data_IF_246629412008
#
_entry.id   IF_246629412008
#
_cell.length_a   1.000
_cell.length_b   1.000
_cell.length_c   1.000
_cell.angle_alpha   90.00
_cell.angle_beta   90.00
_cell.angle_gamma   90.00
#
_symmetry.space_group_name_H-M   'P 1'
#
loop_
_entity.id
_entity.type
_entity.pdbx_description
1 polymer ?
#
# COMPACT_ATOMS: atom_id res chain seq x y z
N UNK A 1 -15.69 36.69 -24.22
CA UNK A 1 -14.63 35.93 -23.27
C UNK A 1 -14.89 34.45 -23.92
N UNK A 2 -14.08 33.64 -24.66
CA UNK A 2 -14.59 32.41 -24.41
C UNK A 2 -13.95 31.71 -23.26
N UNK A 3 -15.06 30.41 -22.43
CA UNK A 3 -14.35 30.17 -21.01
C UNK A 3 -13.57 28.53 -21.44
N UNK A 4 -12.33 28.71 -21.43
CA UNK A 4 -11.29 28.20 -21.25
C UNK A 4 -10.92 27.19 -20.17
N UNK A 5 -12.29 26.79 -20.01
CA UNK A 5 -12.47 25.37 -19.28
C UNK A 5 -11.33 24.28 -20.03
N UNK A 6 -10.47 23.51 -19.27
CA UNK A 6 -9.65 22.66 -19.83
C UNK A 6 -10.77 21.55 -19.86
N UNK A 7 -10.26 21.29 -21.31
CA UNK A 7 -11.32 19.54 -21.79
C UNK A 7 -10.88 18.80 -20.89
N UNK A 8 -11.70 18.12 -20.30
CA UNK A 8 -10.96 17.00 -19.88
C UNK A 8 -11.43 15.99 -20.41
N UNK A 9 -10.17 15.70 -21.30
CA UNK A 9 -9.85 14.60 -22.23
C UNK A 9 -10.48 13.07 -21.17
N UNK A 10 -11.31 12.48 -22.01
CA UNK A 10 -12.16 11.40 -21.23
C UNK A 10 -11.62 10.09 -22.34
N UNK A 11 -10.38 10.12 -22.64
CA UNK A 11 -9.96 9.27 -24.05
C UNK A 11 -9.78 7.94 -22.72
N UNK A 12 -10.24 7.05 -22.97
CA UNK A 12 -10.18 5.80 -22.67
C UNK A 12 -9.20 5.15 -23.18
N UNK A 13 -8.21 4.28 -22.42
CA UNK A 13 -6.62 3.93 -22.70
C UNK A 13 -6.82 2.54 -22.30
N UNK A 14 -6.77 1.46 -22.98
CA UNK A 14 -7.44 -0.43 -22.58
C UNK A 14 -6.80 -0.70 -21.95
N UNK A 15 -5.54 -0.15 -22.71
CA UNK A 15 -3.74 -1.29 -21.89
C UNK A 15 -3.91 -1.19 -20.64
N UNK A 16 -3.50 0.27 -19.87
CA UNK A 16 -3.30 0.00 -18.30
C UNK A 16 -5.05 -0.61 -17.77
N UNK A 17 -6.03 -0.13 -18.15
CA UNK A 17 -7.53 -0.70 -17.46
C UNK A 17 -7.21 -1.68 -17.14
N UNK A 18 -7.00 -2.69 -18.12
CA UNK A 18 -6.69 -4.34 -18.30
C UNK A 18 -5.84 -4.74 -17.05
N UNK A 19 -4.45 -3.74 -16.93
CA UNK A 19 -4.03 -4.62 -15.57
C UNK A 19 -4.61 -4.33 -14.21
N UNK A 20 -5.16 -2.98 -14.34
CA UNK A 20 -6.00 -2.54 -13.26
C UNK A 20 -7.25 -3.95 -13.23
N UNK A 21 -7.95 -4.20 -13.87
CA UNK A 21 -9.09 -5.16 -14.12
C UNK A 21 -8.27 -6.30 -13.58
N UNK A 22 -7.54 -6.90 -13.70
CA UNK A 22 -6.86 -7.70 -13.44
C UNK A 22 -6.24 -8.22 -12.21
N UNK A 23 -5.74 -6.73 -11.69
CA UNK A 23 -5.67 -6.62 -10.09
C UNK A 23 -6.83 -7.04 -9.30
N UNK A 24 -8.04 -6.27 -9.88
CA UNK A 24 -9.60 -6.25 -9.02
C UNK A 24 -9.69 -7.92 -9.25
N UNK A 25 -9.59 -8.66 -10.57
CA UNK A 25 -9.88 -9.86 -10.52
C UNK A 25 -9.55 -10.75 -9.74
N UNK A 26 -7.81 -10.95 -9.02
CA UNK A 26 -7.17 -11.59 -8.24
C UNK A 26 -7.75 -10.66 -6.73
N UNK A 27 -8.15 -9.62 -6.57
CA UNK A 27 -8.88 -9.32 -5.22
C UNK A 27 -9.94 -10.11 -4.98
N UNK A 28 -10.87 -9.94 -6.07
CA UNK A 28 -12.38 -10.81 -5.91
C UNK A 28 -12.06 -12.71 -6.06
N UNK A 29 -10.94 -12.71 -6.19
CA UNK A 29 -10.49 -14.28 -6.37
C UNK A 29 -10.20 -14.64 -4.88
N UNK A 30 -9.54 -13.73 -4.53
CA UNK A 30 -9.21 -13.67 -2.85
C UNK A 30 -10.25 -14.07 -1.34
N UNK A 31 -11.47 -12.77 -1.79
CA UNK A 31 -12.17 -13.20 -1.47
C UNK A 31 -12.76 -14.45 -1.44
N UNK A 32 -12.95 -15.03 -2.65
CA UNK A 32 -13.93 -16.36 -2.80
C UNK A 32 -12.93 -17.43 -2.10
N UNK A 33 -11.75 -17.48 -2.64
CA UNK A 33 -10.37 -18.30 -1.91
C UNK A 33 -10.58 -17.91 0.01
N UNK A 34 -10.75 -17.02 0.66
CA UNK A 34 -10.78 -16.57 1.97
C UNK A 34 -12.72 -17.46 2.52
N UNK A 35 -13.62 -17.29 1.51
CA UNK A 35 -14.60 -17.95 2.07
C UNK A 35 -14.65 -19.22 2.06
N UNK A 36 -14.10 -19.81 1.40
CA UNK A 36 -13.86 -21.47 0.93
C UNK A 36 -12.89 -22.02 2.16
N UNK A 37 -11.93 -21.08 3.11
CA UNK A 37 -11.48 -21.37 3.97
C UNK A 37 -9.77 -21.51 3.17
N UNK A 38 -9.31 -21.36 2.01
CA UNK A 38 -8.11 -21.12 1.06
C UNK A 38 -7.49 -20.54 1.47
N UNK A 39 -7.22 -20.21 2.49
CA UNK A 39 -6.32 -18.75 3.26
C UNK A 39 -5.04 -18.64 2.75
N UNK A 40 -3.96 -20.06 2.50
CA UNK A 40 -3.27 -19.81 0.98
C UNK A 40 -2.62 -19.28 0.30
N UNK A 41 -4.14 -19.52 -0.82
CA UNK A 41 -4.25 -18.98 -2.18
C UNK A 41 -4.77 -17.74 -2.96
N UNK A 42 -5.61 -17.47 -1.19
CA UNK A 42 -6.09 -15.93 -0.96
C UNK A 42 -5.32 -15.17 -0.56
N UNK A 43 -4.01 -15.75 0.18
CA UNK A 43 -2.75 -14.41 0.20
C UNK A 43 -1.92 -14.44 -1.01
N UNK A 44 -1.59 -15.43 -1.71
CA UNK A 44 -0.83 -15.35 -3.04
C UNK A 44 -2.05 -14.32 -3.85
N UNK A 45 -3.21 -14.67 -3.92
CA UNK A 45 -3.80 -13.67 -5.03
C UNK A 45 -3.76 -12.56 -5.00
N UNK A 46 -3.86 -11.73 -3.79
CA UNK A 46 -3.54 -10.16 -3.40
C UNK A 46 -2.41 -9.76 -3.78
N UNK A 47 -1.06 -11.07 -3.40
CA UNK A 47 0.12 -10.43 -3.74
C UNK A 47 0.57 -9.80 -5.54
N UNK A 48 -0.52 -11.44 -6.23
CA UNK A 48 -0.57 -11.32 -7.39
C UNK A 48 -1.37 -9.58 -8.11
N UNK A 49 -2.42 -9.52 -6.96
CA UNK A 49 -3.35 -8.29 -7.93
C UNK A 49 -2.16 -6.88 -7.18
N UNK A 50 -0.98 -6.99 -6.38
CA UNK A 50 0.12 -5.91 -6.05
C UNK A 50 0.64 -5.71 -7.31
N UNK A 51 1.00 -6.57 -7.52
CA UNK A 51 1.95 -6.90 -9.28
C UNK A 51 1.03 -6.42 -9.92
N UNK A 52 0.25 -6.51 -10.22
CA UNK A 52 -0.85 -5.88 -11.69
C UNK A 52 -0.92 -4.39 -11.46
N UNK A 53 -1.14 -4.25 -9.57
CA UNK A 53 -1.27 -2.42 -9.66
C UNK A 53 -0.12 -1.47 -10.19
N UNK A 54 0.82 -2.73 -9.53
CA UNK A 54 2.22 -2.20 -9.83
C UNK A 54 2.66 -1.81 -11.55
N UNK A 55 2.24 -2.17 -12.25
CA UNK A 55 2.43 -2.68 -13.36
C UNK A 55 1.49 -1.56 -14.08
N UNK A 56 0.19 -1.33 -14.12
CA UNK A 56 -0.71 -0.46 -14.86
C UNK A 56 -0.30 0.98 -14.27
N UNK A 57 0.18 1.34 -13.14
CA UNK A 57 1.04 2.33 -12.75
C UNK A 57 2.03 3.21 -13.94
N UNK A 58 3.11 1.86 -13.64
CA UNK A 58 4.25 1.84 -14.88
C UNK A 58 3.87 2.03 -16.26
N UNK A 59 3.13 1.05 -16.82
CA UNK A 59 2.32 1.11 -18.35
C UNK A 59 1.67 2.59 -18.26
N UNK A 60 0.89 3.07 -17.92
CA UNK A 60 0.27 4.57 -17.72
C UNK A 60 1.20 5.67 -17.91
N UNK A 61 2.35 5.45 -17.40
CA UNK A 61 3.39 6.58 -17.02
C UNK A 61 4.49 6.41 -18.21
N UNK A 62 4.31 5.40 -18.73
CA UNK A 62 5.45 4.80 -19.68
C UNK A 62 5.01 4.94 -21.52
N UNK A 63 3.91 4.58 -21.38
CA UNK A 63 2.88 5.26 -22.42
C UNK A 63 2.24 6.62 -22.51
N UNK A 64 2.32 7.33 -21.51
CA UNK A 64 1.69 9.10 -21.40
C UNK A 64 0.26 8.73 -21.90
N UNK A 65 -0.60 7.92 -21.21
CA UNK A 65 -1.61 7.42 -21.13
C UNK A 65 -2.39 8.10 -19.93
N UNK A 66 -2.24 8.14 -19.40
CA UNK A 66 -2.71 8.99 -18.29
C UNK A 66 -4.25 9.71 -18.24
N UNK A 67 -5.32 8.86 -17.89
CA UNK A 67 -6.91 9.78 -17.87
C UNK A 67 -7.37 9.75 -16.27
N UNK A 68 -8.32 10.44 -16.46
CA UNK A 68 -8.80 10.65 -14.74
C UNK A 68 -9.81 9.34 -14.73
N UNK A 69 -10.51 8.82 -15.61
CA UNK A 69 -11.23 7.81 -15.35
C UNK A 69 -10.26 6.52 -15.17
N UNK A 70 -8.74 6.27 -16.07
CA UNK A 70 -8.51 5.46 -14.93
C UNK A 70 -7.87 5.57 -13.69
N UNK A 71 -7.67 6.90 -13.12
CA UNK A 71 -6.88 7.06 -11.86
C UNK A 71 -8.40 7.04 -11.03
N UNK A 72 -9.64 6.88 -11.36
CA UNK A 72 -10.65 6.55 -10.54
C UNK A 72 -11.13 5.01 -10.55
N UNK A 73 -10.63 4.79 -11.64
CA UNK A 73 -11.02 2.88 -11.70
C UNK A 73 -10.13 2.44 -11.26
N UNK A 74 -9.08 3.04 -11.05
CA UNK A 74 -7.43 2.12 -10.29
C UNK A 74 -7.88 2.55 -9.12
N UNK A 75 -8.45 3.79 -8.14
CA UNK A 75 -8.55 3.73 -6.51
C UNK A 75 -9.89 2.58 -6.74
N UNK A 76 -10.66 2.65 -7.16
CA UNK A 76 -12.31 1.70 -6.92
C UNK A 76 -11.34 0.40 -6.85
N UNK A 77 -10.90 -0.21 -8.11
CA UNK A 77 -10.22 -1.72 -7.85
C UNK A 77 -9.08 -1.48 -6.30
N UNK A 78 -8.23 -0.60 -6.04
CA UNK A 78 -7.32 -0.80 -5.14
C UNK A 78 -8.19 -1.20 -3.50
N UNK A 79 -9.48 -0.16 -3.76
CA UNK A 79 -10.16 -0.52 -2.56
C UNK A 79 -10.16 -1.92 -2.56
N UNK A 80 -11.28 -2.83 -3.36
CA UNK A 80 -11.47 -4.13 -3.16
C UNK A 80 -9.83 -4.62 -3.31
N UNK A 81 -8.87 -4.60 -4.11
CA UNK A 81 -7.85 -5.54 -4.03
C UNK A 81 -7.44 -5.42 -2.60
N UNK A 82 -7.01 -4.43 -1.79
CA UNK A 82 -6.26 -3.45 -0.92
C UNK A 82 -6.91 -3.76 0.34
N UNK A 83 -7.91 -3.56 0.45
CA UNK A 83 -8.87 -2.58 1.37
C UNK A 83 -9.94 -4.09 1.80
N UNK A 84 -10.47 -3.87 1.04
CA UNK A 84 -11.47 -5.47 1.12
C UNK A 84 -11.57 -7.08 1.24
N UNK A 85 -10.39 -7.27 0.03
CA UNK A 85 -9.98 -8.44 0.20
C UNK A 85 -9.23 -8.90 1.06
N UNK A 86 -8.16 -8.10 1.45
CA UNK A 86 -7.34 -8.47 3.11
C UNK A 86 -8.19 -8.61 4.36
N UNK A 87 -9.34 -7.21 4.02
CA UNK A 87 -9.91 -7.09 5.46
C UNK A 87 -10.58 -8.28 5.83
N UNK A 88 -11.41 -9.01 4.67
CA UNK A 88 -12.26 -10.23 4.69
C UNK A 88 -11.13 -11.56 5.06
N UNK A 89 -10.15 -11.61 4.84
CA UNK A 89 -8.70 -12.58 4.98
C UNK A 89 -8.59 -12.65 6.10
N UNK A 90 -8.42 -11.33 6.76
CA UNK A 90 -8.07 -11.34 8.35
C UNK A 90 -9.11 -11.94 9.32
N UNK A 91 -10.13 -11.41 8.86
CA UNK A 91 -11.23 -11.55 9.66
C UNK A 91 -11.44 -12.59 9.37
N UNK A 92 -11.67 -13.80 8.54
CA UNK A 92 -12.04 -14.93 8.44
C UNK A 92 -10.63 -15.85 8.75
N UNK A 93 -9.71 -15.46 8.60
CA UNK A 93 -8.61 -16.35 9.17
C UNK A 93 -8.15 -16.20 10.91
N UNK A 94 -8.35 -14.97 11.10
CA UNK A 94 -7.69 -14.81 12.16
C UNK A 94 -8.79 -13.86 13.52
N UNK A 95 -9.50 -13.35 12.84
CA UNK A 95 -10.49 -11.86 13.96
C UNK A 95 -11.89 -12.61 14.00
N UNK A 96 -12.48 -13.50 13.41
CA UNK A 96 -13.77 -14.38 13.87
C UNK A 96 -13.19 -14.68 15.40
N UNK A 97 -12.67 -15.03 16.18
CA UNK A 97 -12.70 -15.39 16.98
C UNK A 97 -13.20 -14.67 18.29
N UNK A 98 -12.85 -13.03 18.15
CA UNK A 98 -12.91 -11.96 18.90
C UNK A 98 -14.51 -11.63 18.76
N UNK A 99 -15.01 -12.27 18.10
CA UNK A 99 -16.62 -11.21 17.78
C UNK A 99 -16.62 -9.85 17.51
N UNK A 100 -16.98 -9.62 18.10
CA UNK A 100 -17.61 -7.62 17.85
C UNK A 100 -15.98 -7.12 17.47
N UNK A 101 -14.96 -7.31 18.71
CA UNK A 101 -13.53 -6.96 18.14
C UNK A 101 -12.82 -7.20 16.74
N UNK A 102 -12.95 -8.74 16.35
CA UNK A 102 -12.76 -8.89 15.40
C UNK A 102 -13.38 -7.99 14.02
N UNK A 103 -14.88 -7.97 13.46
CA UNK A 103 -15.04 -7.81 12.98
C UNK A 103 -14.69 -6.07 12.57
N UNK A 104 -14.94 -5.10 13.96
CA UNK A 104 -14.46 -4.27 13.97
C UNK A 104 -13.09 -3.41 13.55
N UNK A 105 -12.35 -4.62 13.78
CA UNK A 105 -10.95 -4.33 13.26
C UNK A 105 -10.79 -4.78 11.69
N UNK A 106 -11.38 -5.46 11.32
CA UNK A 106 -11.88 -5.53 9.64
C UNK A 106 -12.37 -4.40 9.14
N UNK A 107 -13.59 -3.95 9.94
CA UNK A 107 -14.13 -2.93 9.19
C UNK A 107 -12.93 -1.07 9.15
N UNK A 108 -12.20 -0.92 10.46
CA UNK A 108 -11.48 0.05 10.08
C UNK A 108 -10.14 0.13 9.06
N UNK A 109 -9.67 -1.01 9.29
CA UNK A 109 -9.07 -1.49 7.81
C UNK A 109 -9.39 -1.24 6.71
N UNK A 110 -10.74 -1.41 6.28
CA UNK A 110 -11.09 -1.10 5.09
C UNK A 110 -11.87 0.34 5.32
N UNK A 111 -12.52 1.33 6.30
CA UNK A 111 -12.45 2.52 6.21
C UNK A 111 -11.56 3.17 6.31
N UNK A 112 -9.75 3.09 7.23
CA UNK A 112 -9.09 3.65 6.50
C UNK A 112 -8.05 4.01 5.38
N UNK A 113 -8.33 2.24 4.67
CA UNK A 113 -7.91 2.37 3.08
C UNK A 113 -8.92 3.19 2.39
N UNK A 114 -10.38 3.29 2.56
CA UNK A 114 -11.10 4.00 1.62
C UNK A 114 -10.52 5.93 2.18
N UNK A 115 -10.33 6.10 3.03
CA UNK A 115 -10.39 7.39 3.96
C UNK A 115 -8.91 7.99 2.91
N UNK A 116 -7.82 7.17 3.12
CA UNK A 116 -6.34 7.33 2.53
C UNK A 116 -6.65 7.12 1.07
N UNK A 117 -7.42 6.45 0.27
CA UNK A 117 -7.08 6.71 -1.35
C UNK A 117 -8.30 7.72 -1.78
N UNK A 118 -9.13 8.06 -1.30
CA UNK A 118 -10.34 8.99 -0.90
C UNK A 118 -8.98 10.51 -0.55
N UNK A 119 -8.16 10.64 0.30
CA UNK A 119 -7.13 11.76 0.85
C UNK A 119 -6.37 11.73 -0.51
N UNK A 120 -5.57 10.51 -1.24
CA UNK A 120 -4.61 10.69 -2.00
C UNK A 120 -5.19 11.19 -3.31
N UNK A 121 -6.27 10.80 -3.66
CA UNK A 121 -7.21 12.00 -5.01
C UNK A 121 -7.51 13.30 -4.38
N UNK A 122 -7.92 13.31 -3.61
CA UNK A 122 -8.17 15.17 -3.16
C UNK A 122 -6.71 16.09 -3.33
N UNK A 123 -5.88 15.18 -2.99
CA UNK A 123 -4.63 16.03 -3.09
C UNK A 123 -3.78 16.05 -4.32
N UNK A 124 -3.89 15.22 -5.05
CA UNK A 124 -3.59 14.85 -6.69
C UNK A 124 -3.60 16.52 -7.68
N UNK A 125 -5.18 16.80 -7.22
CA UNK A 125 -5.64 18.24 -7.65
C UNK A 125 -4.59 19.81 -7.73
N UNK A 126 -3.90 19.72 -6.29
CA UNK A 126 -3.72 21.41 -5.85
C UNK A 126 -2.17 21.63 -5.38
N UNK A 127 -1.26 20.88 -5.38
CA UNK A 127 0.16 20.87 -5.09
C UNK A 127 1.40 19.74 -5.76
N UNK A 128 2.43 20.59 -5.79
CA UNK A 128 3.22 20.24 -6.35
C UNK A 128 4.42 19.65 -5.27
N UNK A 129 3.94 19.70 -4.30
CA UNK A 129 5.13 19.10 -2.89
C UNK A 129 4.24 17.38 -2.72
N UNK A 130 4.81 16.33 -3.43
CA UNK A 130 4.16 14.56 -3.35
C UNK A 130 5.34 14.46 -2.06
N UNK A 131 4.97 14.94 -0.81
CA UNK A 131 5.23 13.89 0.30
C UNK A 131 4.64 12.61 0.33
N UNK A 132 5.24 11.84 0.30
CA UNK A 132 4.58 10.05 0.48
C UNK A 132 4.20 10.67 2.43
N UNK A 133 2.95 10.73 2.52
CA UNK A 133 2.29 10.56 4.24
C UNK A 133 1.31 9.62 4.39
N UNK A 134 1.93 8.98 5.04
CA UNK A 134 1.10 7.28 5.62
C UNK A 134 1.75 6.08 4.82
N UNK A 135 1.15 4.66 5.75
CA UNK A 135 1.33 3.80 5.05
C UNK A 135 0.43 3.11 4.02
N UNK A 136 1.33 3.10 2.57
CA UNK A 136 0.59 2.40 1.62
C UNK A 136 -0.20 1.47 1.70
N UNK A 137 -1.46 1.68 1.09
CA UNK A 137 -2.47 0.34 0.82
C UNK A 137 -1.75 -1.37 0.18
N UNK A 138 -1.29 -1.16 -0.66
CA UNK A 138 -0.77 -2.23 -1.18
C UNK A 138 0.08 -3.14 0.29
N UNK A 139 1.11 -2.06 0.45
CA UNK A 139 2.10 -2.17 1.66
C UNK A 139 1.60 -2.77 2.86
N UNK A 140 0.44 -2.50 3.13
CA UNK A 140 -0.59 -2.92 4.53
C UNK A 140 -1.26 -4.21 4.00
N UNK A 141 -2.03 -4.25 2.77
CA UNK A 141 -2.37 -5.52 2.84
C UNK A 141 -0.91 -6.71 2.49
N UNK A 142 -0.43 -6.05 1.94
CA UNK A 142 0.89 -7.24 1.74
C UNK A 142 1.66 -7.86 3.17
N UNK A 143 1.27 -6.82 4.62
CA UNK A 143 1.68 -7.40 5.87
C UNK A 143 0.83 -8.33 5.87
N UNK A 144 -0.62 -8.51 5.88
CA UNK A 144 -1.33 -8.93 6.53
C UNK A 144 -1.37 -10.62 5.87
N UNK A 145 -1.15 -10.37 3.97
CA UNK A 145 -1.12 -11.77 3.27
C UNK A 145 0.35 -12.45 3.78
N UNK A 146 0.86 -11.97 4.38
CA UNK A 146 2.57 -12.45 4.51
C UNK A 146 2.49 -13.14 5.49
N UNK A 147 1.85 -12.10 6.77
CA UNK A 147 1.13 -13.40 7.96
C UNK A 147 0.96 -14.37 7.65
N UNK A 148 -0.20 -14.39 6.80
CA UNK A 148 -0.82 -16.10 6.61
C UNK A 148 -0.22 -16.88 6.07
N UNK A 149 0.93 -16.54 4.90
CA UNK A 149 1.60 -17.00 4.61
C UNK A 149 2.89 -17.53 5.72
N UNK A 150 3.20 -17.05 6.33
CA UNK A 150 4.30 -16.95 6.89
C UNK A 150 3.97 -18.27 8.00
N UNK A 151 3.01 -17.95 8.51
CA UNK A 151 1.77 -18.73 9.62
C UNK A 151 1.55 -20.39 9.21
N UNK A 152 1.49 -19.84 8.10
CA UNK A 152 1.11 -21.45 6.93
C UNK A 152 2.49 -22.06 6.87
N UNK A 153 3.56 -21.49 6.47
CA UNK A 153 5.17 -21.90 6.59
C UNK A 153 5.24 -22.65 8.26
N UNK A 154 5.13 -21.85 9.37
CA UNK A 154 5.47 -22.77 10.56
C UNK A 154 4.05 -23.98 10.56
N UNK A 155 3.51 -24.06 9.70
CA UNK A 155 2.28 -25.18 9.49
C UNK A 155 1.05 -25.28 10.54
N UNK A 156 1.46 -24.14 10.58
CA UNK A 156 -0.11 -23.32 11.17
C UNK A 156 -1.49 -23.10 9.98
N UNK A 157 -2.15 -24.06 9.40
CA UNK A 157 -2.92 -23.93 8.75
C UNK A 157 -4.61 -23.90 9.43
N UNK A 158 -5.27 -23.03 8.88
CA UNK A 158 -6.76 -23.25 9.09
C UNK A 158 -6.87 -21.43 10.27
N UNK A 159 -7.68 -21.77 11.15
CA UNK A 159 -8.05 -20.27 11.69
C UNK A 159 -7.25 -20.03 12.79
N UNK A 160 -6.73 -19.01 12.84
CA UNK A 160 -5.60 -18.52 14.48
C UNK A 160 -5.91 -17.76 14.86
N UNK A 161 -5.53 -18.00 16.57
CA UNK A 161 -6.47 -17.36 17.20
C UNK A 161 -4.96 -16.73 18.47
N UNK A 162 -4.78 -15.30 17.76
CA UNK A 162 -3.35 -14.86 18.44
C UNK A 162 -4.13 -12.86 18.45
N UNK A 163 -4.01 -12.83 19.47
CA UNK A 163 -4.17 -11.27 19.94
C UNK A 163 -3.06 -10.98 19.00
N UNK A 164 -1.89 -10.84 18.65
CA UNK A 164 -0.39 -10.12 17.87
C UNK A 164 -1.40 -9.64 16.39
N UNK A 165 -2.04 -10.29 15.48
CA UNK A 165 -2.89 -10.48 14.94
C UNK A 165 -4.16 -9.36 14.90
N UNK A 166 -5.00 -9.42 15.88
CA UNK A 166 -5.80 -8.21 15.83
C UNK A 166 -5.30 -7.02 16.09
N UNK A 167 -4.22 -7.23 17.27
CA UNK A 167 -3.58 -5.56 16.95
C UNK A 167 -2.79 -5.13 15.81
N UNK A 168 -2.14 -6.09 15.06
CA UNK A 168 -1.54 -5.68 13.86
C UNK A 168 -2.39 -5.34 13.01
N UNK A 169 -3.49 -5.96 13.01
CA UNK A 169 -5.06 -5.24 12.09
C UNK A 169 -4.94 -3.29 12.45
N UNK A 170 -5.31 -3.25 13.78
CA UNK A 170 -5.62 -2.40 14.36
C UNK A 170 -4.24 -1.52 13.81
N UNK A 171 -3.05 -1.74 13.97
CA UNK A 171 -2.09 -0.75 14.04
C UNK A 171 -1.64 -0.22 12.64
N UNK A 172 -2.23 -1.25 11.37
CA UNK A 172 -2.05 -1.08 10.04
C UNK A 172 -2.61 0.07 9.52
N UNK A 173 -4.19 -0.34 10.03
CA UNK A 173 -5.17 0.80 10.29
C UNK A 173 -4.99 2.08 10.39
N UNK A 174 -4.20 2.05 11.60
CA UNK A 174 -3.82 3.42 12.52
C UNK A 174 -2.40 3.87 11.44
N UNK A 175 -1.53 3.27 11.06
CA UNK A 175 -0.20 3.30 10.32
C UNK A 175 -0.82 3.93 8.65
N UNK A 176 -2.04 3.21 8.10
CA UNK A 176 -2.35 4.06 7.05
C UNK A 176 -2.90 5.37 6.69
N UNK A 177 -2.91 6.23 7.80
CA UNK A 177 -3.83 7.52 7.79
C UNK A 177 -2.88 7.87 8.86
N UNK A 178 -1.88 7.91 9.47
CA UNK A 178 -1.15 8.95 10.28
C UNK A 178 -0.06 9.44 9.14
N UNK A 179 0.15 10.47 9.24
CA UNK A 179 1.20 11.64 8.92
C UNK A 179 2.70 10.99 8.84
N UNK A 180 3.04 9.74 9.39
CA UNK A 180 4.48 9.35 9.12
C UNK A 180 4.73 9.36 7.95
N UNK A 181 5.95 10.01 7.46
CA UNK A 181 6.96 10.14 6.40
C UNK A 181 7.49 8.45 6.49
N UNK A 182 6.88 8.10 5.28
CA UNK A 182 7.58 6.39 4.82
C UNK A 182 8.78 6.77 3.81
N UNK A 183 9.84 5.75 4.24
CA UNK A 183 10.56 6.30 2.70
C UNK A 183 10.29 5.77 1.54
N UNK A 184 10.83 7.31 0.66
CA UNK A 184 10.15 7.24 -1.04
C UNK A 184 11.10 7.09 -1.46
N UNK A 185 11.29 5.72 -2.07
CA UNK A 185 12.44 5.80 -3.24
C UNK A 185 12.07 6.59 -4.28
N UNK A 186 11.81 7.65 -4.25
CA UNK A 186 11.74 8.28 -5.52
C UNK A 186 12.70 9.05 -6.24
N UNK A 187 13.48 9.27 -5.34
CA UNK A 187 14.59 9.95 -5.90
C UNK A 187 15.91 9.79 -5.27
N UNK A 188 16.82 8.86 -5.97
CA UNK A 188 18.11 8.60 -5.85
C UNK A 188 18.75 9.65 -7.62
N UNK A 189 19.50 10.36 -6.98
CA UNK A 189 20.17 10.88 -8.17
C UNK A 189 21.26 10.04 -8.85
N UNK A 190 20.93 8.88 -9.75
CA UNK A 190 21.95 8.09 -9.99
C UNK A 190 23.11 7.94 -10.51
N UNK A 191 24.21 8.24 -9.65
CA UNK A 191 25.46 8.00 -9.78
C UNK A 191 25.47 6.42 -10.87
N UNK A 192 26.70 6.60 -11.77
CA UNK A 192 26.26 5.52 -13.01
C UNK A 192 27.56 4.14 -11.56
N UNK A 193 28.07 4.50 -10.73
CA UNK A 193 28.18 3.29 -10.17
C UNK A 193 26.93 2.69 -8.91
N UNK A 194 26.13 3.45 -8.85
CA UNK A 194 25.23 3.58 -7.86
C UNK A 194 24.10 2.22 -8.26
N UNK A 195 24.01 2.76 -9.52
CA UNK A 195 22.69 1.79 -10.51
C UNK A 195 23.47 0.37 -10.52
N UNK A 196 24.55 0.28 -10.99
CA UNK A 196 24.72 -1.26 -10.64
C UNK A 196 24.75 -1.92 -9.13
N UNK A 197 24.98 -1.02 -8.09
CA UNK A 197 24.99 -1.41 -6.74
C UNK A 197 23.25 -2.34 -6.31
N UNK A 198 22.52 -0.66 -6.97
CA UNK A 198 21.29 -1.31 -6.79
C UNK A 198 21.00 -2.51 -7.38
N UNK A 199 21.06 -2.54 -8.85
CA UNK A 199 20.45 -3.89 -9.85
C UNK A 199 21.09 -5.36 -8.99
N UNK A 200 23.01 -5.25 -8.12
CA UNK A 200 23.19 -6.24 -7.91
C UNK A 200 22.83 -6.66 -6.23
N UNK A 201 22.15 -5.64 -5.67
CA UNK A 201 21.43 -5.76 -4.46
C UNK A 201 19.75 -6.04 -4.33
N UNK A 202 19.13 -5.47 -5.78
CA UNK A 202 18.04 -6.06 -5.97
C UNK A 202 17.85 -8.08 -6.40
N UNK A 203 19.24 -8.03 -7.32
CA UNK A 203 19.42 -9.80 -7.57
C UNK A 203 19.28 -10.24 -6.22
N UNK A 204 20.60 -10.27 -5.53
CA UNK A 204 20.45 -10.33 -4.27
C UNK A 204 19.27 -10.86 -3.55
N UNK A 205 18.24 -9.59 -3.21
CA UNK A 205 16.69 -9.89 -2.68
C UNK A 205 16.27 -10.58 -3.49
N UNK A 206 16.25 -10.64 -4.35
CA UNK A 206 15.05 -11.90 -5.44
C UNK A 206 16.31 -12.96 -5.20
N UNK A 207 16.96 -13.33 -5.03
CA UNK A 207 17.61 -15.04 -4.64
C UNK A 207 17.24 -14.89 -3.15
N UNK A 208 17.14 -14.73 -2.37
CA UNK A 208 17.04 -14.37 -0.94
C UNK A 208 15.23 -14.46 -0.99
N UNK A 209 14.66 -14.00 -1.53
CA UNK A 209 13.41 -14.07 -1.35
C UNK A 209 12.92 -15.57 -2.13
N UNK A 210 13.54 -15.78 -3.09
CA UNK A 210 12.96 -17.21 -3.88
C UNK A 210 13.46 -18.53 -2.67
N UNK A 211 14.42 -18.30 -2.16
CA UNK A 211 14.66 -19.57 -1.11
C UNK A 211 13.95 -19.71 -0.30
N UNK A 212 13.10 -19.21 0.49
CA UNK A 212 12.02 -19.29 1.32
C UNK A 212 11.04 -17.90 1.09
N UNK A 213 9.91 -18.06 0.02
CA UNK A 213 9.25 -16.66 -0.03
C UNK A 213 8.50 -16.58 0.97
N UNK A 214 7.72 -16.97 1.67
CA UNK A 214 7.02 -16.93 2.73
C UNK A 214 7.11 -16.58 3.87
N UNK A 215 8.58 -16.82 4.67
CA UNK A 215 9.61 -16.29 5.47
C UNK A 215 9.90 -14.82 5.41
N UNK A 216 10.58 -14.49 3.98
CA UNK A 216 11.29 -13.12 3.32
C UNK A 216 10.67 -12.42 2.76
N UNK A 217 9.82 -12.65 2.50
CA UNK A 217 8.41 -11.39 2.15
C UNK A 217 7.97 -10.97 3.32
N UNK A 218 7.75 -12.00 5.02
CA UNK A 218 6.96 -11.29 5.65
C UNK A 218 7.60 -10.23 6.48
N UNK A 219 9.09 -10.87 6.40
CA UNK A 219 10.41 -10.07 7.23
C UNK A 219 10.43 -8.51 6.51
N UNK A 220 10.78 -8.97 5.22
CA UNK A 220 10.83 -7.66 4.54
C UNK A 220 9.63 -6.39 4.79
N UNK A 221 8.23 -7.07 4.34
CA UNK A 221 7.21 -6.11 4.40
C UNK A 221 7.39 -5.63 6.04
N UNK A 222 7.55 -6.58 7.02
CA UNK A 222 7.67 -5.73 8.70
C UNK A 222 8.96 -5.01 9.00
N UNK A 223 10.02 -5.46 8.50
CA UNK A 223 11.06 -4.18 8.34
C UNK A 223 10.66 -2.92 7.91
N UNK A 224 9.97 -2.81 6.08
CA UNK A 224 9.32 -1.54 5.81
C UNK A 224 8.10 -0.85 6.72
N UNK A 225 7.54 -2.14 7.36
CA UNK A 225 6.88 -1.12 8.40
C UNK A 225 6.96 -0.50 9.81
N UNK A 226 8.13 -0.89 9.87
CA UNK A 226 8.69 -0.46 11.36
C UNK A 226 9.87 0.11 10.63
N UNK A 227 10.04 0.77 10.04
CA UNK A 227 11.17 2.20 9.29
C UNK A 227 10.28 3.07 9.17
N UNK A 228 9.05 3.41 9.25
CA UNK A 228 8.14 4.39 9.33
C UNK A 228 7.65 5.28 10.73
N UNK A 229 7.47 4.65 11.73
CA UNK A 229 7.29 4.73 12.91
C UNK A 229 8.91 4.88 13.79
N UNK A 230 10.22 4.38 13.74
CA UNK A 230 11.10 4.36 13.76
C UNK A 230 12.19 5.55 13.50
N UNK A 231 12.03 5.90 11.77
CA UNK A 231 12.11 7.29 11.92
C UNK A 231 11.65 8.37 12.33
N UNK A 232 10.29 8.56 12.74
CA UNK A 232 9.55 9.45 13.25
C UNK A 232 9.87 9.88 14.61
N UNK A 233 10.12 8.49 15.50
CA UNK A 233 10.80 8.80 17.06
C UNK A 233 12.06 9.24 16.68
N UNK A 234 13.31 8.65 15.56
CA UNK A 234 14.67 9.21 15.69
C UNK A 234 14.47 10.66 15.08
N UNK A 235 13.40 11.25 14.49
CA UNK A 235 13.18 12.61 14.08
C UNK A 235 12.69 13.32 15.18
N UNK A 236 11.81 13.15 16.82
CA UNK A 236 11.57 13.37 17.56
C UNK A 236 12.79 13.52 18.40
N UNK A 237 13.49 12.66 18.91
CA UNK A 237 14.58 12.62 19.68
C UNK A 237 16.17 13.48 19.40
N UNK A 238 16.18 13.37 18.48
CA UNK A 238 17.05 14.35 17.48
C UNK A 238 16.70 15.85 17.14
N UNK A 239 15.43 16.14 17.44
CA UNK A 239 15.29 17.50 18.18
C UNK A 239 15.02 18.35 16.80
N UNK A 240 14.72 17.48 15.60
CA UNK A 240 14.86 18.65 14.31
C UNK A 240 13.38 18.90 14.23
N UNK A 241 13.61 20.23 14.99
CA UNK A 241 12.42 21.45 15.01
C UNK A 241 12.84 22.06 13.80
N UNK A 242 11.33 22.33 12.87
CA UNK A 242 10.80 22.76 12.01
C UNK A 242 10.95 24.28 12.62
N UNK A 243 12.63 24.85 11.63
CA UNK A 243 12.51 26.06 11.64
C UNK A 243 11.17 26.53 10.89
N UNK A 244 10.62 27.56 11.69
CA UNK A 244 9.43 28.56 11.58
C UNK A 244 10.12 29.85 9.95
N UNK A 245 9.06 29.56 9.26
CA UNK A 245 9.57 30.54 7.71
C UNK A 245 9.44 32.07 8.66
N UNK A 246 10.77 32.72 7.95
CA UNK A 246 11.30 33.87 8.94
C UNK A 246 10.36 35.08 8.07
N UNK A 247 9.53 35.29 9.03
CA UNK A 247 8.47 36.67 8.96
C UNK A 247 9.49 37.66 8.01
N UNK A 248 9.50 37.81 7.16
CA UNK A 248 9.72 38.86 6.32
C UNK A 248 9.36 40.35 6.90
N UNK A 249 9.50 40.85 7.91
CA UNK A 249 8.69 42.29 8.16
C UNK A 249 9.52 43.26 6.98
N UNK A 250 8.16 43.74 6.52
CA UNK A 250 8.23 44.90 5.47
C UNK A 250 8.66 45.89 6.57
N UNK A 251 9.85 46.74 6.73
CA UNK A 251 10.24 47.77 6.92
C UNK A 251 9.70 48.87 5.72
N UNK A 252 8.48 49.76 6.19
CA UNK A 252 8.43 50.75 5.79
C UNK A 252 8.84 51.92 6.23
N UNK A 253 9.66 52.31 5.33
CA UNK A 253 9.72 54.06 5.65
C UNK A 253 9.89 54.72 4.50
#
# INVERSE_FOLDING_TARGET
MPDNQPEISTKFYPLPCMFTLASLFCGFYSMIASVEGNFYFAAWAILVAAIFDALDGRVARMTRTTSQFGVELDSLCDMVSFGVAPGLLAFLWALQPYGRLGWLAAFLYVAMTSLRLARFNAQDTKSATKDFVGLPCPAAASMIVTSVLFCHYLGITGEVKHISLLLLVYLLSYLMVSTHKYLSFKNPKPGRFRTFQILVGMLLLFVVIMYKPELMLFLVFLIYIASGPSMAIYARIRGLKKTPPVSSEHHLS
#
